data_IF_491852898465
#
_entry.id   IF_491852898465
#
_cell.length_a   1.000
_cell.length_b   1.000
_cell.length_c   1.000
_cell.angle_alpha   90.00
_cell.angle_beta   90.00
_cell.angle_gamma   90.00
#
_symmetry.space_group_name_H-M   'P 1'
#
loop_
_entity.id
_entity.type
_entity.pdbx_description
1 polymer ?
#
# COMPACT_ATOMS: atom_id res chain seq x y z
N UNK A 1 0.75 -7.53 -17.17
CA UNK A 1 -0.21 -7.44 -18.38
C UNK A 1 0.71 -6.58 -19.25
N UNK A 2 0.71 -6.37 -20.25
CA UNK A 2 1.27 -5.56 -21.18
C UNK A 2 0.46 -4.84 -21.21
N UNK A 3 0.90 -3.34 -20.61
CA UNK A 3 -0.66 -2.17 -21.15
C UNK A 3 -0.66 -2.26 -23.04
N UNK A 4 0.74 -2.09 -23.71
CA UNK A 4 0.32 -1.84 -24.68
C UNK A 4 -0.20 -3.05 -25.82
N UNK A 5 -1.10 -4.32 -25.40
CA UNK A 5 -1.91 -5.02 -26.12
C UNK A 5 -2.87 -4.80 -25.30
N UNK A 6 -3.43 -3.94 -24.42
CA UNK A 6 -4.95 -3.77 -24.06
C UNK A 6 -5.15 -2.77 -24.59
N UNK A 7 -4.32 -1.85 -24.82
CA UNK A 7 -4.27 -0.41 -25.27
C UNK A 7 -5.07 -0.86 -27.28
N UNK A 8 -3.85 -1.94 -27.52
CA UNK A 8 -4.30 -2.19 -29.02
C UNK A 8 -5.54 -3.29 -29.38
N UNK A 9 -6.28 -3.63 -28.15
CA UNK A 9 -7.35 -5.07 -28.34
C UNK A 9 -8.61 -3.64 -28.22
N UNK A 10 -8.23 -2.47 -27.37
CA UNK A 10 -9.23 -1.65 -27.06
C UNK A 10 -9.28 -0.39 -28.40
N UNK A 11 -8.33 -0.52 -29.31
CA UNK A 11 -8.25 0.08 -30.19
C UNK A 11 -8.94 -0.55 -31.34
N UNK A 12 -9.20 -1.96 -31.70
CA UNK A 12 -9.48 -2.67 -32.58
C UNK A 12 -10.74 -2.53 -32.29
N UNK A 13 -11.42 -2.83 -31.05
CA UNK A 13 -12.96 -2.88 -30.36
C UNK A 13 -13.54 -1.52 -31.34
N UNK A 14 -12.82 -0.14 -30.90
CA UNK A 14 -13.34 0.52 -31.48
C UNK A 14 -13.65 1.03 -33.18
N UNK A 15 -12.57 0.18 -34.18
CA UNK A 15 -12.64 0.17 -35.02
C UNK A 15 -14.30 -0.91 -36.05
N UNK A 16 -14.62 -1.85 -34.95
CA UNK A 16 -15.23 -2.90 -35.18
C UNK A 16 -17.01 -2.25 -35.05
N UNK A 17 -17.00 -1.36 -33.75
CA UNK A 17 -18.35 -0.54 -33.62
C UNK A 17 -18.07 0.31 -34.79
N UNK A 18 -17.46 1.23 -35.37
CA UNK A 18 -17.67 2.00 -36.43
C UNK A 18 -18.19 1.51 -37.54
N UNK A 19 -17.84 0.01 -37.81
CA UNK A 19 -18.00 -0.43 -38.84
C UNK A 19 -19.54 -1.36 -38.70
N UNK A 20 -19.93 -1.41 -37.73
CA UNK A 20 -21.38 -2.39 -37.35
C UNK A 20 -22.59 -2.01 -38.08
N UNK A 21 -23.33 -2.09 -39.36
CA UNK A 21 -24.19 -1.80 -39.48
C UNK A 21 -25.14 -2.85 -39.22
N UNK A 22 -26.21 -2.55 -38.31
CA UNK A 22 -27.32 -2.58 -37.90
C UNK A 22 -28.54 -1.98 -38.23
N UNK A 23 -29.59 -2.71 -38.50
CA UNK A 23 -31.05 -2.11 -38.91
C UNK A 23 -31.51 -1.29 -38.24
N UNK A 24 -32.42 -0.76 -38.04
CA UNK A 24 -33.42 0.35 -37.73
C UNK A 24 -34.29 -0.28 -37.02
N UNK A 25 -34.34 -1.61 -36.88
CA UNK A 25 -35.81 -2.26 -36.87
C UNK A 25 -35.89 -2.98 -35.47
N UNK A 26 -35.15 -3.11 -34.94
CA UNK A 26 -34.57 -3.79 -33.21
C UNK A 26 -33.83 -3.30 -32.94
N UNK A 27 -33.69 -3.57 -31.05
CA UNK A 27 -32.02 -2.74 -30.22
C UNK A 27 -31.59 -4.27 -30.04
N UNK A 28 -29.92 -4.14 -30.70
CA UNK A 28 -28.93 -4.83 -30.89
C UNK A 28 -28.07 -4.58 -28.83
N UNK A 29 -28.08 -5.51 -28.62
CA UNK A 29 -27.15 -6.14 -27.22
C UNK A 29 -25.64 -5.85 -28.20
N UNK A 30 -24.88 -4.60 -27.42
CA UNK A 30 -23.45 -4.86 -27.91
C UNK A 30 -22.71 -5.72 -26.74
N UNK A 31 -22.07 -7.23 -27.02
CA UNK A 31 -21.11 -7.82 -26.25
C UNK A 31 -19.52 -7.66 -25.78
N UNK A 32 -19.11 -6.26 -26.36
CA UNK A 32 -17.85 -5.29 -26.29
C UNK A 32 -17.20 -5.69 -24.91
N UNK A 33 -18.11 -5.35 -23.66
CA UNK A 33 -17.55 -5.71 -22.47
C UNK A 33 -17.35 -7.16 -22.41
N UNK A 34 -18.16 -7.93 -22.48
CA UNK A 34 -17.38 -9.83 -22.40
C UNK A 34 -16.43 -10.50 -23.07
N UNK A 35 -16.20 -9.41 -24.49
CA UNK A 35 -15.30 -9.15 -25.46
C UNK A 35 -14.01 -8.90 -24.57
N UNK A 36 -13.84 -7.50 -24.17
CA UNK A 36 -13.17 -7.32 -23.49
C UNK A 36 -12.29 -8.19 -22.18
N UNK A 37 -13.47 -8.64 -21.42
CA UNK A 37 -13.20 -9.21 -20.33
C UNK A 37 -12.87 -10.87 -20.93
N UNK A 38 -13.18 -11.36 -21.60
CA UNK A 38 -12.90 -12.44 -22.00
C UNK A 38 -10.90 -12.30 -22.85
N UNK A 39 -10.68 -11.30 -23.33
CA UNK A 39 -9.39 -10.74 -23.83
C UNK A 39 -8.47 -10.73 -22.50
N UNK A 40 -9.25 -10.26 -21.36
CA UNK A 40 -8.19 -10.05 -20.75
C UNK A 40 -7.95 -11.14 -19.26
N UNK A 41 -9.19 -12.09 -19.47
CA UNK A 41 -8.84 -13.20 -19.35
C UNK A 41 -7.52 -14.63 -19.94
N UNK A 42 -7.73 -14.28 -21.11
CA UNK A 42 -6.79 -14.74 -21.97
C UNK A 42 -5.38 -14.60 -21.99
N UNK A 43 -5.57 -13.62 -21.75
CA UNK A 43 -4.09 -13.07 -21.83
C UNK A 43 -3.55 -12.85 -20.29
N UNK A 44 -4.38 -13.01 -18.85
CA UNK A 44 -3.87 -13.33 -17.94
C UNK A 44 -2.94 -14.71 -17.59
N UNK A 45 -1.97 -14.88 -17.24
CA UNK A 45 -0.93 -15.65 -17.07
C UNK A 45 -1.14 -15.83 -15.77
N UNK A 46 -1.02 -17.03 -14.47
CA UNK A 46 -0.63 -17.16 -13.96
C UNK A 46 0.30 -17.83 -13.22
N UNK A 47 1.59 -16.54 -12.54
CA UNK A 47 3.03 -17.05 -12.29
C UNK A 47 3.31 -17.95 -11.11
N UNK A 48 3.97 -18.71 -11.28
CA UNK A 48 4.14 -19.78 -10.00
C UNK A 48 5.28 -19.17 -9.40
N UNK A 49 5.02 -18.21 -8.88
CA UNK A 49 5.87 -17.32 -8.18
C UNK A 49 6.57 -18.53 -6.90
N UNK A 50 5.92 -19.35 -6.47
CA UNK A 50 6.23 -20.27 -5.64
C UNK A 50 7.38 -21.29 -6.03
N UNK A 51 7.61 -21.99 -7.29
CA UNK A 51 8.14 -22.40 -7.79
C UNK A 51 9.55 -21.55 -8.20
N UNK A 52 9.19 -20.39 -8.63
CA UNK A 52 9.92 -18.75 -8.95
C UNK A 52 10.74 -19.10 -7.16
N UNK A 53 10.65 -18.53 -6.92
CA UNK A 53 11.24 -18.86 -5.33
C UNK A 53 12.15 -19.79 -4.89
N UNK A 54 11.73 -21.06 -4.69
CA UNK A 54 12.26 -21.99 -4.71
C UNK A 54 13.79 -22.33 -5.69
N UNK A 55 13.64 -21.66 -7.08
CA UNK A 55 14.43 -22.18 -7.91
C UNK A 55 15.80 -20.56 -7.59
N UNK A 56 15.33 -19.37 -7.17
CA UNK A 56 16.30 -18.49 -6.74
C UNK A 56 16.89 -19.30 -5.20
N UNK A 57 16.23 -19.56 -4.58
CA UNK A 57 16.99 -20.84 -3.24
C UNK A 57 17.85 -21.94 -3.47
N UNK A 58 17.25 -22.46 -4.24
CA UNK A 58 18.30 -23.76 -5.36
C UNK A 58 19.41 -23.12 -5.76
N UNK A 59 19.68 -21.79 -6.16
CA UNK A 59 20.54 -21.27 -7.16
C UNK A 59 21.25 -19.89 -5.99
N UNK A 60 21.22 -20.51 -5.50
CA UNK A 60 21.75 -18.61 -4.44
C UNK A 60 22.65 -18.21 -4.68
N UNK A 61 23.74 -18.92 -4.81
CA UNK A 61 24.89 -18.86 -4.98
C UNK A 61 25.34 -18.30 -6.26
N UNK A 62 24.69 -18.46 -7.84
CA UNK A 62 24.91 -17.88 -8.87
C UNK A 62 23.92 -16.42 -8.61
N UNK A 63 22.84 -16.37 -7.85
CA UNK A 63 22.28 -15.07 -7.72
C UNK A 63 22.86 -13.70 -7.34
N UNK A 64 23.13 -14.30 -6.15
CA UNK A 64 24.77 -13.37 -5.33
C UNK A 64 25.87 -12.95 -5.83
N UNK A 65 25.88 -13.75 -7.01
CA UNK A 65 27.22 -13.17 -8.20
C UNK A 65 26.61 -12.49 -8.99
N UNK A 66 25.06 -12.17 -9.10
CA UNK A 66 24.11 -11.17 -10.37
C UNK A 66 23.55 -10.08 -9.05
N UNK A 67 23.27 -10.41 -8.02
CA UNK A 67 22.56 -9.56 -7.57
C UNK A 67 23.12 -9.31 -6.08
N UNK A 68 23.17 -7.73 -5.67
CA UNK A 68 23.28 -7.56 -4.50
C UNK A 68 22.46 -7.91 -3.12
N UNK A 69 21.27 -7.92 -3.58
CA UNK A 69 20.25 -8.30 -3.03
C UNK A 69 18.84 -9.18 -3.68
N UNK A 70 17.96 -10.01 -3.07
CA UNK A 70 16.77 -10.13 -3.65
C UNK A 70 15.86 -10.15 -2.41
N UNK A 71 14.64 -9.48 -2.32
CA UNK A 71 13.61 -9.31 -1.59
C UNK A 71 12.31 -10.07 -2.19
N UNK A 72 11.57 -10.64 -1.51
CA UNK A 72 10.31 -11.64 -1.36
C UNK A 72 9.45 -10.49 -1.20
N UNK A 73 8.71 -9.26 -1.72
CA UNK A 73 7.81 -8.51 -1.17
C UNK A 73 5.94 -9.41 -1.28
N UNK A 74 5.55 -9.34 -0.39
CA UNK A 74 4.17 -10.31 0.39
C UNK A 74 2.68 -9.00 0.33
N UNK A 75 2.18 -8.86 -0.56
CA UNK A 75 0.61 -8.43 -0.01
C UNK A 75 -0.01 -8.32 0.83
N UNK A 76 0.79 -8.57 1.88
CA UNK A 76 -0.07 -8.52 3.34
C UNK A 76 0.18 -7.11 4.02
N UNK A 77 -0.93 -6.91 3.97
CA UNK A 77 -1.01 -5.41 4.98
C UNK A 77 -0.69 -5.59 6.06
N UNK A 78 0.27 -4.33 6.44
CA UNK A 78 0.74 -4.18 7.50
C UNK A 78 -0.19 -3.32 8.61
N UNK A 79 -0.61 -4.00 9.96
CA UNK A 79 -1.13 -3.13 11.12
C UNK A 79 -0.57 -2.32 12.32
N UNK A 80 -0.30 -0.94 11.20
CA UNK A 80 0.63 -0.32 12.36
C UNK A 80 0.04 0.46 12.72
N UNK A 81 0.11 0.67 14.50
CA UNK A 81 -0.11 1.90 15.17
C UNK A 81 0.84 2.85 16.19
N UNK A 82 0.19 3.70 16.16
CA UNK A 82 1.28 4.65 17.49
C UNK A 82 1.09 3.78 18.58
N UNK A 83 2.01 3.69 19.61
CA UNK A 83 2.45 2.84 20.45
C UNK A 83 1.75 3.94 21.58
N UNK A 84 1.70 5.17 22.07
CA UNK A 84 0.88 5.77 22.61
C UNK A 84 -0.70 5.84 22.49
N UNK A 85 -1.32 5.35 23.08
CA UNK A 85 -3.29 5.28 22.94
C UNK A 85 -3.74 6.54 23.57
N UNK A 86 -3.00 7.42 24.61
CA UNK A 86 -3.54 8.56 25.50
C UNK A 86 -4.60 9.27 24.57
N UNK A 87 -4.26 9.90 23.51
CA UNK A 87 -5.40 10.58 22.36
C UNK A 87 -6.47 9.33 21.39
N UNK A 88 -6.35 7.79 22.23
CA UNK A 88 -7.24 7.20 21.20
C UNK A 88 -6.05 6.02 20.31
N UNK A 89 -6.54 4.55 19.64
CA UNK A 89 -6.07 4.33 18.84
C UNK A 89 -5.96 4.87 17.24
N UNK A 90 -4.69 5.39 16.99
CA UNK A 90 -4.52 5.93 15.72
C UNK A 90 -3.59 4.77 14.74
N UNK A 91 -4.44 4.22 13.82
CA UNK A 91 -3.36 3.46 13.10
C UNK A 91 -2.92 4.19 12.00
N UNK A 92 -1.63 3.66 11.57
CA UNK A 92 -0.36 4.79 10.94
C UNK A 92 0.03 4.20 9.87
N UNK A 93 -0.87 3.44 8.75
CA UNK A 93 -0.47 2.83 7.71
C UNK A 93 -1.61 3.74 6.62
N UNK A 94 -1.51 4.62 5.83
CA UNK A 94 -2.53 5.69 5.44
C UNK A 94 -2.91 4.61 3.79
N UNK A 95 -2.29 3.23 3.68
CA UNK A 95 -3.39 2.64 2.55
C UNK A 95 -4.16 2.18 3.41
N UNK A 96 -4.97 2.10 4.28
CA UNK A 96 -5.85 1.73 4.75
C UNK A 96 -7.17 2.49 5.38
N UNK A 97 -6.88 3.57 5.46
CA UNK A 97 -7.86 4.74 4.97
C UNK A 97 -8.26 5.32 4.30
N UNK A 98 -7.58 4.92 2.88
CA UNK A 98 -7.72 4.66 1.12
C UNK A 98 -8.53 3.46 1.06
N UNK A 99 -8.35 2.78 1.03
CA UNK A 99 -8.87 1.46 1.01
C UNK A 99 -10.78 1.49 1.37
N UNK A 100 -10.85 1.84 2.30
CA UNK A 100 -12.16 2.11 2.43
C UNK A 100 -13.09 2.73 2.26
N UNK A 101 -11.99 4.23 1.22
CA UNK A 101 -12.87 5.22 0.20
C UNK A 101 -12.94 4.66 -1.09
N UNK A 102 -12.31 3.41 -1.55
CA UNK A 102 -12.10 3.51 -2.88
C UNK A 102 -13.29 2.59 -3.35
N UNK A 103 -14.24 2.24 -2.36
CA UNK A 103 -15.78 1.41 -3.10
C UNK A 103 -16.31 1.80 -4.14
N UNK A 104 -16.50 2.99 -4.71
CA UNK A 104 -17.17 3.43 -5.69
C UNK A 104 -17.03 4.81 -6.74
N UNK A 105 -15.70 5.20 -6.31
CA UNK A 105 -15.67 6.38 -6.80
C UNK A 105 -13.76 6.72 -7.52
N UNK A 106 -12.90 5.61 -6.99
CA UNK A 106 -11.36 6.43 -7.33
C UNK A 106 -10.93 4.96 -8.47
N UNK A 107 -11.50 4.08 -8.74
CA UNK A 107 -10.93 2.93 -9.09
C UNK A 107 -9.88 3.64 -10.50
N UNK A 108 -9.88 4.95 -10.86
CA UNK A 108 -9.02 5.40 -11.40
C UNK A 108 -7.72 5.78 -10.72
N UNK A 109 -8.26 6.46 -9.28
CA UNK A 109 -6.91 7.14 -8.98
C UNK A 109 -6.27 5.97 -8.09
N UNK A 110 -7.01 4.89 -7.97
CA UNK A 110 -6.11 3.77 -7.23
C UNK A 110 -4.63 3.07 -8.00
N UNK A 111 -4.85 3.47 -9.32
CA UNK A 111 -3.56 3.31 -9.96
C UNK A 111 -2.41 3.93 -10.07
N UNK A 112 -3.20 5.54 -9.74
CA UNK A 112 -1.86 7.00 -9.42
C UNK A 112 -1.65 6.54 -8.42
N UNK A 113 -2.45 6.38 -6.65
CA UNK A 113 -1.85 6.68 -5.76
C UNK A 113 -1.63 5.24 -5.25
N UNK A 114 -1.88 4.54 -5.59
CA UNK A 114 -1.68 2.85 -4.96
C UNK A 114 -0.24 2.70 -5.46
N UNK A 115 0.98 3.13 -5.94
CA UNK A 115 2.18 2.77 -6.51
C UNK A 115 3.35 3.21 -6.04
N UNK A 116 3.39 4.56 -5.24
CA UNK A 116 4.86 4.82 -4.99
C UNK A 116 4.60 5.99 -3.40
N UNK A 117 3.56 6.87 -3.66
CA UNK A 117 3.06 7.90 -2.13
C UNK A 117 2.89 7.58 -0.92
N UNK A 118 2.00 6.14 -1.46
CA UNK A 118 1.32 5.64 0.01
C UNK A 118 2.01 4.47 0.76
N UNK A 119 2.74 3.75 0.22
CA UNK A 119 3.69 2.93 0.35
C UNK A 119 4.91 3.17 1.59
N UNK A 120 4.74 4.17 2.35
CA UNK A 120 5.84 4.83 3.50
C UNK A 120 6.16 4.09 4.56
N UNK A 121 5.97 2.52 4.71
CA UNK A 121 6.27 1.41 5.59
C UNK A 121 7.11 0.62 4.43
N UNK A 122 8.32 0.75 4.16
CA UNK A 122 8.48 -0.19 3.62
C UNK A 122 10.23 -0.93 4.01
N UNK A 123 9.92 -2.54 3.94
CA UNK A 123 11.14 -3.42 4.45
C UNK A 123 12.40 -2.88 3.72
N UNK A 124 13.59 -2.36 4.95
CA UNK A 124 14.78 -2.63 4.37
C UNK A 124 15.41 -3.67 3.89
N UNK A 125 16.36 -3.23 3.01
CA UNK A 125 17.55 -4.43 2.12
C UNK A 125 18.41 -4.71 3.20
N UNK A 126 18.28 -6.00 3.93
CA UNK A 126 19.54 -6.61 4.76
C UNK A 126 20.72 -6.10 4.54
N UNK A 127 21.66 -6.10 3.26
CA UNK A 127 22.52 -5.28 3.33
C UNK A 127 23.08 -4.08 3.40
N UNK A 128 23.67 -4.37 4.86
CA UNK A 128 24.67 -2.78 5.04
C UNK A 128 25.49 -2.24 4.07
N UNK A 129 26.18 -3.22 3.18
CA UNK A 129 27.01 -2.38 2.13
C UNK A 129 26.29 -1.85 1.17
N UNK A 130 24.83 -2.37 0.59
CA UNK A 130 24.50 -1.70 -0.19
C UNK A 130 23.54 -0.10 0.57
N UNK A 131 23.36 -0.57 1.77
CA UNK A 131 22.73 0.30 2.50
C UNK A 131 24.07 1.95 2.46
N UNK A 132 24.78 1.30 3.06
CA UNK A 132 25.79 2.30 3.25
C UNK A 132 26.35 2.83 2.06
N UNK A 133 26.28 2.44 0.87
CA UNK A 133 26.54 3.18 -0.10
C UNK A 133 25.43 3.92 -1.15
N UNK A 134 23.97 4.07 -0.40
CA UNK A 134 23.17 4.62 -1.00
C UNK A 134 22.49 6.37 0.14
N UNK A 135 23.13 5.55 1.69
CA UNK A 135 22.43 6.54 2.55
C UNK A 135 23.55 6.84 3.67
N UNK A 136 23.08 8.16 3.65
CA UNK A 136 24.26 8.44 4.52
C UNK A 136 23.57 8.70 6.28
N UNK A 137 24.06 8.22 7.30
CA UNK A 137 23.42 8.79 8.49
C UNK A 137 23.38 10.20 8.66
N UNK A 138 22.27 10.70 9.01
CA UNK A 138 22.42 12.03 9.77
C UNK A 138 22.31 12.28 10.82
N UNK A 139 21.32 11.17 12.00
CA UNK A 139 21.66 11.13 13.35
C UNK A 139 20.80 9.92 13.85
N UNK A 140 21.83 9.23 14.70
CA UNK A 140 21.23 7.92 15.14
C UNK A 140 21.94 6.43 14.51
N UNK A 141 21.73 5.62 14.55
CA UNK A 141 22.51 4.36 13.85
C UNK A 141 21.53 3.55 12.81
N UNK A 142 22.00 3.01 12.25
CA UNK A 142 21.39 1.91 11.17
C UNK A 142 20.16 0.88 12.38
N UNK A 143 19.41 0.31 12.05
CA UNK A 143 18.66 -0.75 12.69
C UNK A 143 19.48 -1.89 13.09
N UNK A 144 19.32 -2.63 14.54
CA UNK A 144 20.11 -3.67 14.51
C UNK A 144 19.34 -4.83 14.98
N UNK A 145 17.86 -4.57 15.13
CA UNK A 145 16.80 -5.24 15.16
C UNK A 145 15.78 -5.31 13.72
N UNK A 146 14.98 -6.34 14.22
CA UNK A 146 13.59 -6.61 12.57
C UNK A 146 12.70 -5.39 13.78
N UNK A 147 12.75 -4.99 14.88
CA UNK A 147 12.06 -4.38 15.31
C UNK A 147 12.28 -3.22 15.29
N UNK A 148 12.95 -2.45 14.85
CA UNK A 148 13.89 -1.04 14.44
C UNK A 148 13.57 -0.81 13.08
N UNK A 149 13.41 0.55 13.21
CA UNK A 149 12.87 1.72 12.05
C UNK A 149 13.65 2.80 11.58
N UNK A 150 13.79 3.08 10.35
CA UNK A 150 14.46 4.01 10.28
C UNK A 150 13.84 5.19 9.42
N UNK A 151 13.81 6.54 9.57
CA UNK A 151 13.27 7.51 8.84
C UNK A 151 14.22 7.99 7.66
N UNK A 152 13.47 7.79 5.97
CA UNK A 152 14.35 8.24 5.15
C UNK A 152 14.26 9.86 5.10
N UNK A 153 14.82 10.91 4.68
CA UNK A 153 14.95 11.76 4.42
C UNK A 153 15.46 12.39 3.32
N UNK A 154 15.37 13.39 2.84
CA UNK A 154 16.20 14.11 1.10
C UNK A 154 17.04 14.87 1.54
N UNK A 155 18.12 14.77 0.59
CA UNK A 155 19.14 16.05 0.24
C UNK A 155 18.83 17.52 1.11
N UNK A 156 17.57 17.41 1.19
CA UNK A 156 17.56 18.63 1.60
C UNK A 156 17.11 18.78 3.43
N UNK A 157 17.13 17.18 3.69
CA UNK A 157 16.33 17.06 4.76
C UNK A 157 15.44 17.43 5.04
N UNK A 158 14.54 16.98 4.40
CA UNK A 158 13.09 17.00 3.97
C UNK A 158 12.02 15.56 4.01
N UNK A 159 10.81 16.56 4.56
CA UNK A 159 10.16 14.79 4.69
C UNK A 159 9.05 14.90 3.29
N UNK A 160 8.37 13.87 2.92
CA UNK A 160 6.75 14.10 2.43
C UNK A 160 5.94 13.97 3.20
N UNK A 161 4.91 15.23 2.78
CA UNK A 161 3.83 15.60 4.41
C UNK A 161 3.16 14.72 4.40
N UNK A 162 2.69 13.42 3.16
CA UNK A 162 2.08 12.19 3.58
C UNK A 162 2.96 11.27 4.57
N UNK A 163 4.34 11.64 4.83
CA UNK A 163 4.86 10.85 5.92
C UNK A 163 4.04 11.40 7.14
N UNK A 164 4.10 12.01 7.32
CA UNK A 164 3.61 13.10 8.84
C UNK A 164 1.62 12.09 9.26
N UNK A 165 1.22 12.11 8.23
CA UNK A 165 0.02 10.60 8.27
C UNK A 165 0.57 9.28 8.40
N UNK A 166 1.82 9.01 7.49
CA UNK A 166 1.81 7.37 8.19
C UNK A 166 2.74 7.68 9.46
N UNK A 167 3.21 8.26 10.23
CA UNK A 167 3.96 8.40 11.51
C UNK A 167 2.87 9.29 12.63
N UNK A 168 1.07 9.31 12.47
CA UNK A 168 0.55 9.68 13.24
C UNK A 168 0.55 10.92 13.73
N UNK A 169 1.32 11.70 13.41
CA UNK A 169 1.51 13.00 13.73
C UNK A 169 0.58 13.77 13.42
N UNK A 170 0.15 13.73 11.95
CA UNK A 170 -1.77 14.29 11.53
C UNK A 170 -2.88 12.89 11.11
N UNK A 171 -4.05 13.40 11.35
CA UNK A 171 -4.95 12.68 11.70
C UNK A 171 -5.45 12.19 9.92
N UNK A 172 -4.70 10.59 9.64
CA UNK A 172 -5.86 10.31 8.66
C UNK A 172 -6.73 10.63 8.19
N UNK A 173 -8.05 10.88 8.91
CA UNK A 173 -9.51 10.94 8.79
C UNK A 173 -9.53 12.36 8.09
N UNK A 174 -8.57 13.42 8.43
CA UNK A 174 -8.36 14.72 8.29
C UNK A 174 -8.15 14.79 6.52
N UNK A 175 -6.71 13.60 6.35
CA UNK A 175 -6.81 13.68 4.85
C UNK A 175 -7.52 12.92 3.63
N UNK A 176 -8.54 12.03 4.35
CA UNK A 176 -9.53 11.97 3.43
C UNK A 176 -10.52 13.23 3.08
N UNK A 177 -10.78 13.86 4.04
CA UNK A 177 -11.97 14.98 4.34
C UNK A 177 -11.14 15.84 3.00
N UNK A 178 -9.99 16.38 3.55
CA UNK A 178 -9.29 17.39 2.84
C UNK A 178 -9.24 17.27 1.03
N UNK A 179 -8.49 15.68 0.72
CA UNK A 179 -8.65 15.20 -0.48
C UNK A 179 -10.37 15.46 -1.11
N UNK A 180 -11.16 14.98 -0.50
CA UNK A 180 -12.81 15.03 -1.06
C UNK A 180 -13.21 17.03 -1.24
N UNK A 181 -12.94 17.46 -0.48
CA UNK A 181 -13.02 19.09 -0.22
C UNK A 181 -12.06 19.48 -1.56
N UNK A 182 -10.90 19.29 -1.78
CA UNK A 182 -10.47 19.43 -3.29
C UNK A 182 -10.86 19.05 -4.42
N UNK A 183 -11.12 17.73 -4.24
CA UNK A 183 -11.61 17.58 -5.47
C UNK A 183 -13.30 17.83 -5.92
N UNK A 184 -14.35 18.12 -4.93
CA UNK A 184 -15.22 18.46 -4.83
C UNK A 184 -15.13 20.32 -4.64
N UNK A 185 -14.09 20.69 -4.89
CA UNK A 185 -14.08 22.61 -5.15
C UNK A 185 -14.49 23.28 -4.20
N UNK A 186 -14.79 22.52 -2.82
CA UNK A 186 -15.51 22.98 -1.57
C UNK A 186 -14.18 23.33 -0.38
N UNK A 187 -13.23 22.67 -0.69
CA UNK A 187 -11.56 22.99 0.16
C UNK A 187 -10.55 23.29 -0.30
N UNK A 188 -9.78 24.10 0.39
CA UNK A 188 -8.17 23.86 -0.18
C UNK A 188 -7.30 22.96 1.29
N UNK A 189 -6.34 22.35 0.18
CA UNK A 189 -5.41 21.95 1.24
C UNK A 189 -4.30 22.96 1.53
N UNK A 190 -4.88 23.07 3.15
CA UNK A 190 -3.56 24.65 3.64
C UNK A 190 -2.35 23.32 3.94
N UNK A 191 -1.61 24.39 3.87
CA UNK A 191 -0.05 23.57 3.89
C UNK A 191 0.30 24.76 4.70
N UNK A 192 0.79 23.54 5.95
CA UNK A 192 1.56 24.12 7.02
C UNK A 192 2.62 23.85 7.36
N UNK A 193 3.97 24.99 7.60
CA UNK A 193 5.37 24.38 7.86
C UNK A 193 5.59 23.96 9.03
N UNK A 194 5.92 22.54 9.23
CA UNK A 194 6.55 21.71 10.43
C UNK A 194 7.96 21.48 10.17
N UNK A 195 8.16 21.69 11.26
CA UNK A 195 9.56 20.76 11.75
C UNK A 195 9.76 20.16 12.61
N UNK A 196 10.15 19.31 12.55
CA UNK A 196 10.86 18.53 14.09
C UNK A 196 12.04 18.07 14.32
N UNK A 197 12.47 18.11 15.78
CA UNK A 197 13.87 17.56 15.99
C UNK A 197 14.06 15.88 15.62
N UNK A 198 15.24 15.83 15.57
CA UNK A 198 15.77 14.34 15.38
C UNK A 198 15.52 13.56 16.60
N UNK A 199 15.74 14.14 18.12
CA UNK A 199 15.13 13.57 18.73
C UNK A 199 13.41 13.21 19.18
N UNK A 200 12.71 14.02 18.58
CA UNK A 200 11.37 13.87 18.56
C UNK A 200 10.73 13.05 17.87
N UNK A 201 11.30 12.66 16.46
CA UNK A 201 11.17 11.88 15.48
C UNK A 201 11.95 10.27 15.90
N UNK A 202 12.63 10.39 16.37
CA UNK A 202 13.54 9.32 16.33
C UNK A 202 12.89 8.67 17.81
N UNK A 203 12.35 9.26 18.92
CA UNK A 203 11.47 8.66 20.06
C UNK A 203 10.16 8.13 19.86
N UNK A 204 9.68 8.01 18.58
CA UNK A 204 8.58 7.58 18.02
C UNK A 204 8.55 6.04 18.70
N UNK A 205 7.37 5.39 18.74
CA UNK A 205 7.46 4.27 18.82
C UNK A 205 5.75 3.93 18.36
N UNK A 206 6.13 2.58 17.74
CA UNK A 206 5.00 1.84 17.38
C UNK A 206 4.11 0.84 17.41
N UNK A 207 3.37 -0.19 16.90
CA UNK A 207 2.88 -1.39 17.66
C UNK A 207 2.59 -1.75 16.12
N UNK A 208 3.82 -3.01 15.73
CA UNK A 208 2.94 -4.10 14.63
C UNK A 208 1.93 -4.81 15.63
N UNK A 209 0.30 -5.11 14.83
CA UNK A 209 -0.50 -6.11 15.33
C UNK A 209 -0.17 -6.80 13.90
N UNK A 210 -0.60 -8.05 14.41
CA UNK A 210 -0.74 -9.41 13.14
C UNK A 210 -2.23 -9.37 12.69
N UNK A 211 -2.86 -9.70 11.50
CA UNK A 211 -3.69 -10.13 11.28
C UNK A 211 -4.99 -11.07 12.17
N UNK A 212 -3.72 -12.33 13.02
CA UNK A 212 -4.55 -13.38 13.82
C UNK A 212 -4.40 -12.87 14.90
N UNK A 213 -3.76 -11.45 15.66
CA UNK A 213 -3.96 -11.01 16.55
C UNK A 213 -5.60 -10.12 16.86
N UNK A 214 -6.23 -10.54 15.86
CA UNK A 214 -7.64 -10.37 15.94
C UNK A 214 -8.57 -10.85 16.20
N UNK A 215 -7.94 -12.22 15.68
CA UNK A 215 -9.05 -13.37 15.75
C UNK A 215 -9.75 -13.74 17.19
N UNK A 216 -10.33 -13.74 17.81
CA UNK A 216 -10.58 -14.47 18.92
C UNK A 216 -11.75 -15.83 18.81
N UNK A 217 -11.20 -16.97 19.02
CA UNK A 217 -11.94 -17.98 19.40
C UNK A 217 -13.04 -17.64 20.54
N UNK A 218 -14.21 -18.13 20.54
CA UNK A 218 -15.21 -18.39 21.60
C UNK A 218 -15.23 -20.08 21.77
N UNK A 219 -14.95 -20.14 23.10
CA UNK A 219 -14.38 -21.62 23.77
C UNK A 219 -15.79 -22.57 23.98
N UNK A 220 -17.11 -21.57 23.45
CA UNK A 220 -18.10 -22.56 24.04
C UNK A 220 -18.40 -23.22 22.93
N UNK A 221 -18.75 -22.10 21.63
CA UNK A 221 -18.32 -22.57 20.21
C UNK A 221 -18.37 -22.78 19.15
N UNK A 222 -16.88 -22.68 19.83
CA UNK A 222 -15.38 -23.01 18.92
C UNK A 222 -15.19 -21.84 17.17
N UNK A 223 -16.21 -21.20 17.45
CA UNK A 223 -16.02 -19.76 16.09
C UNK A 223 -15.16 -19.41 16.72
N UNK A 224 -14.38 -18.63 15.57
CA UNK A 224 -13.79 -17.21 15.47
C UNK A 224 -14.33 -16.41 15.20
N UNK A 225 -14.24 -14.87 15.54
CA UNK A 225 -14.25 -13.51 15.41
C UNK A 225 -13.55 -12.81 15.12
N UNK A 226 -13.52 -12.14 14.19
CA UNK A 226 -12.68 -10.64 13.97
C UNK A 226 -12.94 -9.50 15.20
N UNK A 227 -12.19 -9.32 15.53
CA UNK A 227 -11.67 -7.80 16.50
C UNK A 227 -10.93 -7.01 16.30
N UNK A 228 -11.18 -6.69 14.65
CA UNK A 228 -10.30 -5.67 14.25
C UNK A 228 -10.99 -4.28 14.19
N UNK A 229 -12.27 -4.22 14.03
CA UNK A 229 -12.88 -2.92 14.48
C UNK A 229 -13.89 -2.58 15.52
N UNK A 230 -13.09 -3.21 16.77
CA UNK A 230 -13.35 -3.08 18.70
C UNK A 230 -11.75 -2.74 18.68
N UNK A 231 -12.24 -1.04 18.59
CA UNK A 231 -10.93 -0.17 19.13
C UNK A 231 -10.91 -0.66 20.98
N UNK A 232 -11.34 -1.11 21.72
CA UNK A 232 -11.20 -1.26 22.83
C UNK A 232 -10.48 -2.60 22.85
N UNK A 233 -10.72 -3.26 22.04
CA UNK A 233 -9.67 -4.67 21.86
C UNK A 233 -8.35 -4.25 20.92
N UNK A 234 -8.29 -3.32 19.98
CA UNK A 234 -7.32 -3.15 19.47
C UNK A 234 -6.26 -2.61 20.35
N UNK A 235 -6.70 -1.07 21.32
CA UNK A 235 -6.30 -0.50 22.51
C UNK A 235 -5.41 -1.44 23.27
N UNK A 236 -5.94 -2.68 23.41
CA UNK A 236 -5.56 -3.53 24.28
C UNK A 236 -3.98 -4.67 23.79
N UNK A 237 -4.42 -4.66 22.81
CA UNK A 237 -3.30 -5.45 22.00
C UNK A 237 -2.34 -4.26 21.84
N UNK A 238 -2.47 -3.06 21.67
CA UNK A 238 -1.36 -2.28 21.18
C UNK A 238 -0.66 -2.18 22.47
N UNK A 239 -1.38 -1.71 23.68
CA UNK A 239 -0.75 -1.65 25.22
C UNK A 239 -0.18 -2.77 25.98
N UNK A 240 -0.20 -4.22 25.27
CA UNK A 240 0.33 -5.18 25.66
C UNK A 240 1.92 -5.47 25.17
#
# INVERSE_FOLDING_TARGET
VNTDNMMSAVMGMSEEMINSSNTLDKVYVNDMFTELINTFIAQSSSNNIKSFKKYIDDNRETFDELCNDIQFKYSTPLNIYKADTSEGVVKVNPNTAMADMSSNMMAGMENFMSSSLMDSWIEMIGDEEVISRQYDIIYGRLPQAKNEVVLLVDGNNEINEMLLYALGIKDQNQLSSNIMGALSGTGEMETEEMSFSYEEICNMKFRLVLNCDYMVKNEKTGLWSDKSANLSYVKKLIEK
#
